data_IF_788469276872
#
_entry.id   IF_788469276872
#
_cell.length_a   1.000
_cell.length_b   1.000
_cell.length_c   1.000
_cell.angle_alpha   90.00
_cell.angle_beta   90.00
_cell.angle_gamma   90.00
#
_symmetry.space_group_name_H-M   'P 1'
#
loop_
_entity.id
_entity.type
_entity.pdbx_description
1 polymer ?
#
# COMPACT_ATOMS: atom_id res chain seq x y z
N UNK A 1 -2.60 0.76 -13.76
CA UNK A 1 -2.04 1.45 -12.59
C UNK A 1 -3.20 2.36 -11.89
N UNK A 2 -4.59 2.11 -11.99
CA UNK A 2 -5.39 2.57 -11.50
C UNK A 2 -5.27 1.59 -9.51
N UNK A 3 -4.58 0.56 -9.41
CA UNK A 3 -4.24 -0.25 -9.15
C UNK A 3 -3.29 0.06 -7.76
N UNK A 4 -1.64 0.99 -8.04
CA UNK A 4 -1.00 1.51 -6.95
C UNK A 4 -1.62 2.36 -5.39
N UNK A 5 -2.70 3.10 -6.27
CA UNK A 5 -3.40 3.61 -5.12
C UNK A 5 -4.25 2.45 -4.31
N UNK A 6 -4.51 1.39 -4.68
CA UNK A 6 -5.14 0.42 -4.08
C UNK A 6 -4.60 -0.65 -3.23
N UNK A 7 -2.92 -0.38 -3.85
CA UNK A 7 -1.82 -1.21 -3.02
C UNK A 7 -1.86 -0.81 -1.76
N UNK A 8 -1.44 0.73 -1.46
CA UNK A 8 -1.97 1.66 -0.04
C UNK A 8 -3.02 0.76 0.58
N UNK A 9 -3.53 0.69 0.11
CA UNK A 9 -4.84 0.05 0.47
C UNK A 9 -5.04 -1.15 1.50
N UNK A 10 -4.05 -1.79 0.24
CA UNK A 10 -4.16 -3.34 0.75
C UNK A 10 -3.15 -3.39 2.19
N UNK A 11 -2.14 -2.71 2.62
CA UNK A 11 -1.39 -2.28 4.27
C UNK A 11 -2.43 -1.82 5.15
N UNK A 12 -3.31 -1.32 4.82
CA UNK A 12 -3.94 -0.61 5.74
C UNK A 12 -5.72 -0.64 6.10
N UNK A 13 -6.07 -2.37 5.68
CA UNK A 13 -7.40 -2.72 5.72
C UNK A 13 -8.14 -2.89 7.68
N UNK A 14 -7.01 -3.17 8.47
CA UNK A 14 -6.90 -3.09 10.10
C UNK A 14 -6.99 -1.83 10.83
N UNK A 15 -7.35 -1.18 11.63
CA UNK A 15 -7.29 -1.59 12.45
C UNK A 15 -8.29 -0.35 13.86
N UNK A 16 -9.74 -1.08 14.28
CA UNK A 16 -10.34 -0.03 15.42
C UNK A 16 -10.18 -0.83 16.60
N UNK A 17 -10.04 0.77 17.35
CA UNK A 17 -9.90 0.21 18.90
C UNK A 17 -8.83 0.47 20.16
N UNK A 18 -8.01 1.43 20.28
CA UNK A 18 -7.55 1.65 21.41
C UNK A 18 -6.34 1.13 22.62
N UNK A 19 -5.31 0.65 21.80
CA UNK A 19 -3.85 0.11 22.54
C UNK A 19 -2.67 1.04 21.60
N UNK A 20 -1.79 1.20 22.38
CA UNK A 20 -0.73 1.91 21.32
C UNK A 20 -0.12 0.60 20.69
N UNK A 21 -0.42 1.18 19.20
CA UNK A 21 0.23 0.50 17.77
C UNK A 21 1.30 -0.24 18.17
N UNK A 22 1.38 -1.52 18.26
CA UNK A 22 2.58 -2.30 19.09
C UNK A 22 2.09 -3.70 17.92
N UNK A 23 2.25 -3.72 16.67
CA UNK A 23 1.75 -4.30 15.72
C UNK A 23 3.71 -5.18 14.97
N UNK A 24 3.82 -6.45 14.98
CA UNK A 24 4.49 -7.28 14.61
C UNK A 24 3.99 -8.05 13.79
N UNK A 25 5.15 -8.20 12.44
CA UNK A 25 4.48 -9.30 11.46
C UNK A 25 5.60 -9.55 10.92
N UNK A 26 6.32 -10.74 11.16
CA UNK A 26 7.21 -11.04 10.19
C UNK A 26 7.79 -12.12 9.25
N UNK A 27 7.99 -12.19 8.02
CA UNK A 27 8.11 -12.73 7.10
C UNK A 27 6.44 -13.68 7.18
N UNK A 28 5.58 -12.84 6.97
CA UNK A 28 4.59 -13.75 6.26
C UNK A 28 3.99 -13.84 4.92
N UNK A 29 4.02 -14.82 4.92
CA UNK A 29 3.73 -15.62 3.17
C UNK A 29 2.18 -15.91 2.96
N UNK A 30 1.67 -15.49 2.05
CA UNK A 30 -0.08 -15.79 1.78
C UNK A 30 0.21 -16.74 0.52
N UNK A 31 -0.70 -17.75 0.44
CA UNK A 31 -1.16 -18.06 -1.15
C UNK A 31 -2.54 -18.46 -0.65
N UNK A 32 -2.82 -17.47 -1.20
CA UNK A 32 -4.91 -17.60 -1.83
C UNK A 32 -4.94 -18.37 -3.31
N UNK A 33 -6.16 -18.95 -3.14
CA UNK A 33 -6.72 -19.80 -4.35
C UNK A 33 -8.50 -19.85 -4.03
N UNK A 34 -8.72 -18.89 -4.87
CA UNK A 34 -10.77 -19.22 -4.25
C UNK A 34 -11.15 -20.47 -4.24
N UNK A 35 -11.62 -21.13 -3.15
CA UNK A 35 -12.17 -19.73 -2.23
C UNK A 35 -11.23 -20.05 -1.07
N UNK A 36 -10.27 -20.94 -0.90
CA UNK A 36 -9.26 -21.12 0.26
C UNK A 36 -7.66 -21.17 -0.27
N UNK A 37 -7.29 -20.66 1.12
CA UNK A 37 -5.48 -20.63 0.71
C UNK A 37 -5.20 -20.86 2.10
N UNK A 38 -3.57 -20.95 2.16
CA UNK A 38 -2.68 -21.31 3.32
C UNK A 38 -2.25 -19.50 4.15
N UNK A 39 -1.55 -19.37 4.71
CA UNK A 39 -0.57 -18.76 5.19
C UNK A 39 0.54 -19.02 5.79
N UNK A 40 1.69 -18.32 6.27
CA UNK A 40 2.61 -18.35 7.36
C UNK A 40 3.21 -17.19 7.63
N UNK A 41 3.39 -17.32 8.94
CA UNK A 41 4.29 -16.17 9.26
C UNK A 41 5.66 -16.67 10.40
N UNK A 42 6.97 -16.45 10.72
CA UNK A 42 7.79 -16.58 11.72
C UNK A 42 7.03 -15.58 13.19
N UNK A 43 6.34 -14.35 13.38
CA UNK A 43 6.28 -13.73 14.43
C UNK A 43 4.69 -13.10 14.24
N UNK A 44 3.74 -13.17 15.01
CA UNK A 44 2.53 -12.24 14.68
C UNK A 44 1.88 -11.44 15.81
N UNK A 45 2.50 -10.31 16.52
CA UNK A 45 1.98 -9.76 17.60
C UNK A 45 1.04 -8.65 17.23
N UNK A 46 -0.23 -8.64 17.57
CA UNK A 46 -1.03 -7.76 17.54
C UNK A 46 -2.00 -7.80 18.18
N UNK A 47 -2.55 -6.84 18.82
CA UNK A 47 -3.48 -6.55 20.12
C UNK A 47 -3.23 -8.18 21.36
N UNK A 48 -4.35 -8.30 21.46
CA UNK A 48 -4.36 -9.95 22.21
C UNK A 48 -3.56 -11.18 21.18
N UNK A 49 -3.16 -11.12 20.20
CA UNK A 49 -2.98 -11.94 19.43
C UNK A 49 -0.98 -12.07 19.79
N UNK A 50 -0.33 -13.35 20.43
CA UNK A 50 0.79 -13.27 20.42
C UNK A 50 1.42 -14.45 19.67
N UNK A 51 1.62 -14.52 18.58
CA UNK A 51 2.60 -15.85 17.84
C UNK A 51 4.25 -15.42 18.03
N UNK A 52 4.87 -15.96 18.82
CA UNK A 52 6.38 -15.56 19.01
C UNK A 52 7.09 -16.61 18.35
N UNK A 53 6.61 -17.51 17.79
CA UNK A 53 7.26 -18.58 16.22
C UNK A 53 6.24 -19.19 15.35
N UNK A 54 7.20 -19.65 14.22
CA UNK A 54 6.02 -19.79 13.41
C UNK A 54 4.87 -20.48 12.97
N UNK A 55 3.48 -19.79 12.52
CA UNK A 55 2.42 -19.93 12.55
C UNK A 55 2.07 -20.28 11.51
N UNK A 56 1.26 -21.28 11.42
CA UNK A 56 0.21 -21.52 9.93
C UNK A 56 -1.00 -21.52 10.14
N UNK A 57 -1.63 -20.66 8.84
CA UNK A 57 -2.71 -20.24 8.93
C UNK A 57 -3.32 -21.15 7.87
N UNK A 58 -4.88 -21.63 8.49
CA UNK A 58 -5.84 -21.57 7.10
C UNK A 58 -6.55 -20.27 6.82
N UNK A 59 -6.74 -19.76 5.33
CA UNK A 59 -7.16 -18.75 4.65
C UNK A 59 -8.51 -18.62 4.24
N UNK A 60 -9.63 -18.22 4.47
CA UNK A 60 -10.70 -18.10 3.68
C UNK A 60 -11.06 -16.92 3.67
N UNK A 61 -11.61 -16.82 2.13
CA UNK A 61 -12.45 -15.16 2.27
C UNK A 61 -13.93 -14.90 2.12
N UNK A 62 -14.54 -14.99 3.24
CA UNK A 62 -16.10 -14.89 3.30
C UNK A 62 -16.68 -13.62 3.29
N UNK A 63 -17.72 -13.33 2.31
CA UNK A 63 -18.57 -11.64 2.37
C UNK A 63 -17.52 -10.29 2.43
N UNK A 64 -16.15 -10.62 1.82
CA UNK A 64 -15.11 -9.63 1.60
C UNK A 64 -14.67 -9.71 3.20
N UNK A 65 -14.35 -9.92 3.73
CA UNK A 65 -13.68 -10.68 4.81
C UNK A 65 -12.46 -11.52 4.91
N UNK A 66 -11.27 -11.51 5.17
CA UNK A 66 -10.30 -12.49 4.96
C UNK A 66 -10.27 -13.26 6.20
N UNK A 67 -9.99 -14.68 6.71
CA UNK A 67 -10.13 -14.73 8.16
C UNK A 67 -8.88 -15.72 8.25
N UNK A 68 -7.73 -15.90 9.13
CA UNK A 68 -7.26 -16.39 9.30
C UNK A 68 -7.14 -17.45 10.25
N UNK A 69 -7.34 -18.49 10.16
CA UNK A 69 -7.73 -19.38 10.92
C UNK A 69 -6.68 -20.35 11.66
N UNK A 70 -6.34 -20.32 12.73
CA UNK A 70 -5.41 -21.14 14.09
C UNK A 70 -6.35 -22.27 14.76
N UNK A 71 -5.15 -23.38 14.61
CA UNK A 71 -5.76 -24.04 15.96
C UNK A 71 -6.66 -23.40 17.22
N UNK A 72 -6.23 -22.43 17.73
CA UNK A 72 -6.63 -21.82 18.88
C UNK A 72 -7.32 -20.82 18.79
N UNK A 73 -7.75 -20.03 17.47
CA UNK A 73 -8.25 -18.63 17.18
C UNK A 73 -8.52 -18.08 16.11
N UNK A 74 -9.43 -17.83 15.47
CA UNK A 74 -9.77 -16.98 13.87
C UNK A 74 -9.76 -15.34 14.66
N UNK A 75 -8.66 -15.31 13.16
CA UNK A 75 -8.25 -14.01 12.92
C UNK A 75 -9.42 -13.40 11.77
N UNK A 76 -10.34 -12.23 12.32
CA UNK A 76 -10.92 -11.90 10.97
C UNK A 76 -10.21 -10.38 10.51
N UNK A 77 -10.01 -9.98 9.24
CA UNK A 77 -9.17 -9.31 8.59
C UNK A 77 -10.89 -8.53 7.91
N UNK A 78 -11.49 -7.09 8.68
CA UNK A 78 -12.41 -6.69 8.23
C UNK A 78 -11.89 -5.12 7.16
N UNK A 79 -12.68 -4.50 6.31
CA UNK A 79 -12.76 -3.82 6.04
C UNK A 79 -11.47 -3.51 5.06
N UNK A 80 -11.21 -5.31 3.87
CA UNK A 80 -10.37 -5.31 3.30
C UNK A 80 -10.76 -4.07 1.87
N UNK A 81 -9.73 -3.75 1.01
CA UNK A 81 -9.83 -2.86 -0.14
C UNK A 81 -10.63 -4.03 -0.92
N UNK A 82 -11.54 -3.23 -1.70
CA UNK A 82 -12.63 -3.91 -2.49
C UNK A 82 -12.13 -4.97 -3.48
N UNK A 83 -11.26 -4.35 -4.07
CA UNK A 83 -10.38 -5.26 -5.03
C UNK A 83 -9.87 -6.60 -4.43
N UNK A 84 -9.70 -7.30 -2.95
CA UNK A 84 -9.86 -8.05 -2.04
C UNK A 84 -10.61 -9.32 -2.11
N UNK A 85 -11.56 -8.52 -2.34
CA UNK A 85 -12.80 -9.25 -2.51
C UNK A 85 -13.13 -10.21 -3.47
N UNK A 86 -12.73 -9.75 -4.85
CA UNK A 86 -12.78 -10.02 -5.76
C UNK A 86 -11.46 -10.77 -6.47
N UNK A 87 -10.32 -11.18 -5.73
CA UNK A 87 -9.55 -11.72 -6.41
C UNK A 87 -9.47 -13.07 -6.43
N UNK A 88 -9.36 -14.07 -7.80
CA UNK A 88 -9.44 -15.57 -7.94
C UNK A 88 -7.97 -16.18 -7.43
N UNK A 89 -6.94 -15.10 -7.01
CA UNK A 89 -5.33 -15.62 -6.59
C UNK A 89 -4.98 -14.48 -6.16
N UNK A 90 -4.27 -14.77 -4.78
CA UNK A 90 -2.98 -13.79 -4.03
C UNK A 90 -2.55 -14.59 -3.55
N UNK A 91 -1.05 -13.78 -3.77
CA UNK A 91 0.46 -14.64 -3.26
C UNK A 91 0.85 -13.28 -2.72
N UNK A 92 1.35 -13.18 -1.53
CA UNK A 92 2.59 -12.93 -0.83
C UNK A 92 3.50 -13.29 -0.05
N UNK A 93 4.39 -12.85 -0.81
CA UNK A 93 6.30 -13.42 -0.06
C UNK A 93 6.60 -12.83 0.55
N UNK A 94 7.09 -12.42 1.63
CA UNK A 94 7.82 -11.90 2.65
C UNK A 94 7.49 -10.62 2.82
N UNK A 95 6.34 -10.51 3.39
CA UNK A 95 5.47 -9.14 4.05
C UNK A 95 6.21 -9.51 5.34
N UNK A 96 6.68 -8.10 5.73
CA UNK A 96 7.39 -7.33 7.16
C UNK A 96 6.26 -6.48 7.67
N UNK A 97 5.72 -6.25 8.62
CA UNK A 97 5.12 -4.89 9.09
C UNK A 97 5.38 -5.04 10.54
N UNK A 98 6.05 -3.45 10.92
CA UNK A 98 6.82 -3.28 12.33
C UNK A 98 6.18 -1.89 12.23
N UNK A 99 4.89 -1.54 13.84
CA UNK A 99 4.27 -0.80 14.19
C UNK A 99 5.00 -0.18 15.22
N UNK A 100 5.29 0.96 15.98
CA UNK A 100 6.13 1.57 17.24
C UNK A 100 5.46 2.90 17.00
N UNK A 101 5.27 3.16 18.55
CA UNK A 101 4.92 4.56 18.67
C UNK A 101 5.51 5.62 17.68
N UNK A 102 7.20 5.07 17.46
CA UNK A 102 7.76 6.31 16.45
C UNK A 102 7.24 5.94 15.07
N UNK A 103 7.05 5.40 14.40
CA UNK A 103 6.54 4.43 12.74
C UNK A 103 5.79 3.61 12.72
N UNK A 104 5.87 3.28 11.13
CA UNK A 104 5.47 2.45 10.82
C UNK A 104 6.73 2.16 9.88
N UNK A 105 7.04 0.64 9.76
CA UNK A 105 7.97 0.14 8.90
C UNK A 105 6.73 -0.86 7.85
N UNK A 106 7.24 -1.28 6.62
CA UNK A 106 6.55 -2.19 5.50
C UNK A 106 8.04 -2.41 4.80
N UNK A 107 7.78 -3.46 4.73
CA UNK A 107 8.90 -4.33 3.56
C UNK A 107 8.09 -5.49 3.25
N UNK A 108 7.50 -5.42 1.84
CA UNK A 108 6.84 -6.35 1.15
C UNK A 108 7.72 -7.19 -0.03
N UNK A 109 8.70 -7.87 0.11
CA UNK A 109 9.20 -8.27 -1.20
C UNK A 109 9.25 -8.82 -2.65
N UNK A 110 7.45 -9.69 -2.90
CA UNK A 110 6.98 -9.73 -3.39
C UNK A 110 5.06 -9.89 -3.51
N UNK A 111 4.20 -9.72 -4.02
CA UNK A 111 2.83 -9.64 -4.15
C UNK A 111 2.06 -9.69 -5.48
N UNK A 112 1.34 -10.78 -5.56
CA UNK A 112 0.78 -10.87 -6.81
C UNK A 112 -0.71 -10.92 -6.74
N UNK A 113 -1.69 -10.32 -7.61
CA UNK A 113 -3.08 -11.03 -7.42
C UNK A 113 -3.23 -10.97 -9.40
N UNK A 114 -4.29 -11.98 -8.69
CA UNK A 114 -5.26 -11.91 -10.00
C UNK A 114 -6.53 -12.15 -10.26
N UNK A 115 -7.74 -11.95 -11.09
CA UNK A 115 -8.95 -12.17 -11.53
C UNK A 115 -8.75 -12.41 -12.90
N UNK A 116 -10.31 -13.07 -12.93
CA UNK A 116 -10.68 -13.50 -14.40
C UNK A 116 -9.85 -12.92 -15.61
N UNK A 117 -10.21 -11.51 -15.42
CA UNK A 117 -9.79 -10.30 -16.61
C UNK A 117 -8.18 -9.86 -16.31
N UNK A 118 -8.05 -9.90 -14.84
CA UNK A 118 -6.54 -8.69 -14.82
C UNK A 118 -5.50 -9.58 -13.73
N UNK A 119 -4.20 -9.49 -14.02
CA UNK A 119 -3.68 -9.39 -12.68
C UNK A 119 -2.11 -8.75 -12.59
N UNK A 120 -1.70 -8.25 -11.28
CA UNK A 120 -0.68 -7.60 -11.13
C UNK A 120 0.46 -8.09 -10.41
N UNK A 121 1.55 -7.51 -10.14
CA UNK A 121 2.01 -7.53 -9.58
C UNK A 121 3.53 -6.74 -9.03
N UNK A 122 3.48 -6.66 -7.44
CA UNK A 122 4.26 -5.69 -7.09
C UNK A 122 5.85 -6.44 -6.50
N UNK A 123 6.63 -5.60 -6.79
CA UNK A 123 8.09 -6.45 -6.04
C UNK A 123 9.07 -5.22 -5.55
N UNK A 124 9.20 -5.57 -4.49
CA UNK A 124 10.13 -4.68 -3.28
C UNK A 124 9.00 -3.45 -3.02
N UNK A 125 8.93 -3.41 -2.10
CA UNK A 125 7.39 -2.52 -2.06
C UNK A 125 7.74 -2.44 -0.81
N UNK A 126 8.88 -0.90 -0.19
CA UNK A 126 9.11 -0.55 1.44
C UNK A 126 8.73 0.75 1.35
N UNK A 127 7.85 0.80 3.02
CA UNK A 127 7.39 1.97 3.36
C UNK A 127 7.48 2.31 4.82
N UNK A 128 7.90 3.55 4.68
CA UNK A 128 8.47 4.17 6.40
C UNK A 128 8.36 5.35 6.70
N UNK A 129 7.24 5.36 7.92
CA UNK A 129 6.92 6.81 7.81
C UNK A 129 6.85 6.90 9.62
N UNK A 130 7.08 7.79 10.05
CA UNK A 130 8.12 8.55 11.02
C UNK A 130 6.51 9.23 12.05
N UNK A 131 6.29 9.28 13.37
CA UNK A 131 5.17 9.45 13.85
C UNK A 131 5.53 10.32 14.64
N UNK A 132 4.95 11.66 14.68
CA UNK A 132 4.60 12.55 15.44
C UNK A 132 2.97 11.78 16.05
N UNK A 133 3.32 12.17 17.77
CA UNK A 133 2.38 11.98 18.51
C UNK A 133 0.86 12.17 18.04
N UNK A 134 0.07 11.57 17.79
CA UNK A 134 -1.74 11.87 17.60
C UNK A 134 -2.54 10.61 18.17
N UNK A 135 -3.70 11.18 17.97
CA UNK A 135 -4.93 10.69 18.97
C UNK A 135 -6.03 10.21 18.08
N UNK A 136 -5.71 10.12 16.63
CA UNK A 136 -6.92 9.79 15.55
C UNK A 136 -7.08 8.54 15.44
N UNK A 137 -7.90 8.03 14.44
CA UNK A 137 -7.78 7.05 13.86
C UNK A 137 -6.74 6.49 13.20
N UNK A 138 -6.18 4.83 13.59
CA UNK A 138 -5.47 4.62 13.10
C UNK A 138 -4.40 4.79 11.59
N UNK A 139 -6.05 4.77 10.85
CA UNK A 139 -5.86 4.47 9.62
C UNK A 139 -5.06 6.15 8.89
N UNK A 140 -6.04 7.14 9.65
CA UNK A 140 -5.82 8.35 8.91
C UNK A 140 -4.65 9.02 9.87
N UNK A 141 -4.40 8.71 10.89
CA UNK A 141 -2.73 8.57 11.17
C UNK A 141 -1.67 8.15 10.52
N UNK A 142 -1.67 6.85 10.20
CA UNK A 142 -0.99 6.67 9.06
C UNK A 142 -0.79 7.41 8.13
N UNK A 143 -1.55 7.83 7.21
CA UNK A 143 -1.50 8.35 6.00
C UNK A 143 -1.25 9.71 6.27
N UNK A 144 -1.61 10.51 7.34
CA UNK A 144 -1.17 11.64 7.67
C UNK A 144 0.51 11.79 8.28
N UNK A 145 0.87 10.84 8.86
CA UNK A 145 2.55 10.24 9.25
C UNK A 145 3.25 10.11 7.48
N UNK A 146 2.58 9.71 6.92
CA UNK A 146 3.59 9.19 5.71
C UNK A 146 3.11 10.52 4.52
N UNK A 147 1.95 11.21 4.87
CA UNK A 147 1.87 12.39 3.47
C UNK A 147 2.23 13.75 3.93
N UNK A 148 1.91 13.82 5.11
CA UNK A 148 1.81 15.28 6.00
C UNK A 148 3.14 15.46 6.46
N UNK A 149 3.75 14.54 6.79
CA UNK A 149 5.12 14.11 7.97
C UNK A 149 6.69 13.68 7.28
N UNK A 150 6.74 12.66 7.53
CA UNK A 150 7.72 12.24 7.04
C UNK A 150 7.76 10.90 6.90
N UNK A 151 8.09 10.66 5.26
CA UNK A 151 7.43 9.11 4.72
C UNK A 151 8.44 8.63 3.54
N UNK A 152 8.72 7.56 3.30
CA UNK A 152 9.42 7.18 2.10
C UNK A 152 9.03 6.09 1.68
N UNK A 153 8.31 6.38 0.19
CA UNK A 153 7.88 5.23 -0.50
C UNK A 153 9.05 4.63 -1.33
N UNK A 154 9.31 3.23 -1.25
CA UNK A 154 10.02 2.82 -2.51
C UNK A 154 9.57 1.28 -3.15
N UNK A 155 9.77 1.10 -4.58
CA UNK A 155 8.89 0.34 -4.97
C UNK A 155 9.68 -0.23 -6.16
N UNK A 156 9.94 -1.12 -6.29
CA UNK A 156 11.77 -1.69 -7.58
C UNK A 156 10.66 -2.20 -9.17
N UNK A 157 9.56 -2.79 -8.83
CA UNK A 157 8.91 -3.07 -10.01
C UNK A 157 7.27 -3.07 -9.96
N UNK A 158 6.58 -2.81 -10.94
CA UNK A 158 4.63 -2.82 -10.90
C UNK A 158 4.61 -3.01 -12.69
N UNK A 159 3.99 -4.36 -12.49
CA UNK A 159 3.30 -5.91 -13.44
C UNK A 159 2.01 -5.60 -13.27
N UNK A 160 1.46 -4.99 -14.54
CA UNK A 160 0.07 -5.35 -14.86
C UNK A 160 -0.13 -6.34 -16.14
N UNK A 161 -0.06 -7.45 -15.82
CA UNK A 161 -0.30 -8.79 -16.34
C UNK A 161 1.47 -8.73 -16.48
N UNK A 162 2.07 -9.62 -18.04
CA UNK A 162 3.39 -9.69 -18.50
C UNK A 162 4.28 -8.56 -18.51
N UNK A 163 3.81 -7.00 -18.51
CA UNK A 163 3.69 -5.95 -18.97
C UNK A 163 4.24 -5.28 -17.46
N UNK A 164 5.55 -4.52 -17.61
CA UNK A 164 5.77 -3.88 -16.74
C UNK A 164 5.43 -2.05 -16.18
N UNK A 165 4.65 -1.53 -16.06
CA UNK A 165 3.84 -0.78 -15.83
C UNK A 165 5.04 0.59 -15.30
N UNK A 166 5.64 0.15 -14.48
CA UNK A 166 6.84 0.91 -13.95
C UNK A 166 7.92 0.33 -12.93
N UNK A 167 9.02 0.94 -12.82
CA UNK A 167 9.87 1.02 -11.78
C UNK A 167 10.54 1.84 -11.23
N UNK A 168 11.48 1.25 -10.34
CA UNK A 168 12.24 2.24 -9.40
C UNK A 168 11.55 3.55 -8.92
N UNK A 169 10.48 3.24 -8.21
CA UNK A 169 9.30 4.60 -7.77
C UNK A 169 10.29 4.36 -6.57
N UNK A 170 10.40 5.95 -6.58
CA UNK A 170 10.93 6.70 -5.11
C UNK A 170 9.78 7.77 -4.76
N UNK A 171 9.19 8.23 -3.53
CA UNK A 171 8.90 9.08 -3.13
C UNK A 171 9.36 9.30 -1.90
N UNK A 172 9.55 10.84 -1.27
CA UNK A 172 9.60 10.68 -0.09
C UNK A 172 8.99 12.25 0.38
N UNK A 173 8.62 12.26 1.28
CA UNK A 173 7.80 13.34 1.63
C UNK A 173 8.61 13.71 2.88
N UNK A 174 7.99 15.16 3.66
CA UNK A 174 8.66 16.19 4.22
C UNK A 174 7.79 17.43 4.44
N UNK A 175 7.23 17.23 5.88
CA UNK A 175 6.19 18.53 6.13
C UNK A 175 5.41 18.55 5.12
N UNK A 176 4.68 17.77 4.37
CA UNK A 176 3.99 17.95 3.30
C UNK A 176 4.30 18.71 2.05
N UNK A 177 6.07 18.59 2.00
CA UNK A 177 7.06 18.43 0.75
C UNK A 177 7.04 17.10 -0.31
N UNK A 178 6.98 16.77 -1.30
CA UNK A 178 7.21 15.37 -1.82
C UNK A 178 8.10 15.71 -2.96
N UNK A 179 9.12 14.76 -2.99
CA UNK A 179 10.15 14.21 -4.20
C UNK A 179 9.67 13.30 -4.60
N UNK A 180 10.07 13.29 -5.79
CA UNK A 180 9.63 11.47 -6.41
C UNK A 180 10.21 11.74 -7.29
N UNK A 181 10.49 9.96 -7.68
CA UNK A 181 11.54 9.33 -9.06
C UNK A 181 10.85 8.40 -9.45
N UNK A 182 10.46 8.02 -10.76
CA UNK A 182 9.92 7.21 -11.10
C UNK A 182 10.47 6.53 -12.73
N UNK A 183 10.89 5.11 -13.21
CA UNK A 183 10.91 4.90 -14.61
C UNK A 183 9.62 4.28 -15.28
N UNK A 184 9.48 4.67 -16.02
CA UNK A 184 8.65 4.31 -16.81
C UNK A 184 8.60 4.21 -18.19
N UNK A 185 8.77 3.27 -19.09
CA UNK A 185 8.90 2.86 -20.51
C UNK A 185 10.43 3.04 -20.52
N UNK A 186 11.45 2.85 -19.60
CA UNK A 186 12.80 3.16 -19.94
C UNK A 186 13.36 4.62 -19.25
N UNK A 187 11.84 5.46 -19.44
CA UNK A 187 12.85 7.05 -19.02
C UNK A 187 12.17 7.52 -17.54
N UNK A 188 13.54 7.81 -16.97
CA UNK A 188 13.40 8.82 -15.60
C UNK A 188 12.78 9.66 -15.72
N UNK A 189 11.52 9.88 -14.56
CA UNK A 189 10.75 11.23 -14.27
C UNK A 189 11.24 11.51 -13.06
N UNK A 190 11.34 12.85 -12.43
CA UNK A 190 12.13 13.57 -11.44
C UNK A 190 10.83 14.24 -11.42
N UNK A 191 10.08 14.23 -9.83
CA UNK A 191 9.53 15.66 -9.78
C UNK A 191 9.71 15.77 -8.56
N UNK A 192 8.95 17.08 -8.13
CA UNK A 192 8.99 17.95 -6.82
C UNK A 192 7.03 18.11 -6.73
N UNK A 193 6.48 18.29 -5.53
CA UNK A 193 5.16 18.75 -5.71
C UNK A 193 5.07 18.57 -3.61
N UNK A 194 3.60 18.58 -3.27
CA UNK A 194 3.15 18.84 -2.05
C UNK A 194 2.18 17.80 -2.03
N UNK A 195 2.34 17.25 -0.75
CA UNK A 195 0.87 16.42 -0.36
C UNK A 195 -0.21 16.99 0.87
N UNK A 196 -1.52 16.12 0.88
CA UNK A 196 -2.03 16.28 2.07
C UNK A 196 -2.60 15.28 2.39
N UNK A 197 -3.18 14.88 2.77
CA UNK A 197 -4.56 13.96 4.11
C UNK A 197 -5.21 14.60 4.44
N UNK A 198 -6.31 14.89 4.11
CA UNK A 198 -7.56 15.25 5.36
C UNK A 198 -8.90 14.47 5.15
N UNK A 199 -8.56 13.42 6.39
CA UNK A 199 -9.35 12.45 6.45
C UNK A 199 -9.32 11.33 5.70
N UNK A 200 -10.59 11.64 4.77
CA UNK A 200 -11.07 10.66 3.71
C UNK A 200 -10.53 11.06 2.23
N UNK A 201 -9.40 11.79 2.28
CA UNK A 201 -8.85 12.30 0.55
C UNK A 201 -7.16 12.71 0.74
N UNK A 202 -6.79 11.77 -0.12
CA UNK A 202 -5.64 11.60 -0.36
C UNK A 202 -4.99 13.28 -1.65
N UNK A 203 -4.49 14.57 -1.39
CA UNK A 203 -4.28 15.25 -2.89
C UNK A 203 -2.67 15.79 -2.61
N UNK A 204 -2.40 15.13 -4.43
CA UNK A 204 -0.73 15.42 -4.72
C UNK A 204 -0.75 15.98 -5.70
N UNK A 205 -0.22 17.46 -5.24
CA UNK A 205 -0.24 18.85 -6.19
C UNK A 205 0.79 18.02 -6.67
N UNK A 206 1.39 18.07 -8.21
CA UNK A 206 3.01 18.03 -8.75
C UNK A 206 3.28 19.55 -9.53
N UNK A 207 4.07 19.77 -8.56
CA UNK A 207 4.45 21.37 -8.92
C UNK A 207 5.52 20.99 -10.04
N UNK A 208 6.54 20.06 -10.08
CA UNK A 208 7.17 20.23 -11.30
C UNK A 208 7.58 18.49 -11.21
N UNK A 209 7.39 18.22 -13.02
CA UNK A 209 8.02 17.00 -13.70
C UNK A 209 9.04 16.91 -14.47
N UNK A 210 10.05 16.32 -14.75
CA UNK A 210 11.30 16.45 -15.32
C UNK A 210 11.57 15.03 -15.98
N UNK A 211 12.23 15.21 -17.42
CA UNK A 211 12.62 14.22 -17.92
C UNK A 211 14.03 14.37 -18.81
N UNK A 212 15.33 14.63 -17.97
CA UNK A 212 16.39 15.01 -18.23
C UNK A 212 16.06 16.48 -17.69
N UNK A 213 16.42 17.37 -18.82
CA UNK A 213 16.04 19.19 -18.30
C UNK A 213 14.50 18.87 -19.20
N UNK A 214 13.68 18.18 -19.95
CA UNK A 214 12.58 18.53 -20.06
C UNK A 214 11.33 18.51 -19.22
N UNK A 215 11.10 19.25 -19.37
CA UNK A 215 9.55 20.13 -18.42
C UNK A 215 8.09 18.68 -18.81
N UNK A 216 8.22 18.00 -18.06
CA UNK A 216 7.40 16.71 -18.90
C UNK A 216 5.94 16.70 -18.04
N UNK A 217 5.34 18.00 -17.42
CA UNK A 217 4.31 18.08 -16.22
C UNK A 217 3.36 17.55 -17.17
N UNK A 218 2.82 18.41 -17.92
CA UNK A 218 1.57 18.39 -18.38
C UNK A 218 1.70 16.99 -19.65
N UNK A 219 2.43 16.47 -20.33
CA UNK A 219 2.56 14.92 -20.83
C UNK A 219 1.97 14.19 -19.06
N UNK A 220 3.02 14.08 -18.32
CA UNK A 220 2.32 13.32 -17.16
C UNK A 220 1.06 13.31 -16.58
N UNK A 221 0.43 14.57 -16.81
CA UNK A 221 -1.03 14.74 -15.97
C UNK A 221 -1.67 14.00 -17.01
N UNK A 222 -1.54 14.33 -18.48
CA UNK A 222 -2.43 13.72 -19.09
C UNK A 222 -2.37 12.41 -19.48
N UNK A 223 -1.50 11.73 -18.56
CA UNK A 223 -1.62 10.30 -18.96
C UNK A 223 -2.09 9.38 -17.54
N UNK A 224 -2.22 10.57 -16.34
CA UNK A 224 -2.94 10.44 -15.81
C UNK A 224 -4.34 10.03 -15.57
N UNK A 225 -4.66 11.50 -16.67
CA UNK A 225 -6.16 11.61 -16.72
C UNK A 225 -6.67 10.31 -17.48
N UNK A 226 -6.17 9.59 -18.10
CA UNK A 226 -6.36 8.21 -18.54
C UNK A 226 -6.79 7.24 -17.66
N UNK A 227 -6.39 7.64 -15.93
CA UNK A 227 -6.71 6.70 -14.97
C UNK A 227 -7.28 7.27 -14.11
N UNK A 228 -8.32 8.43 -14.65
CA UNK A 228 -9.28 8.83 -13.31
C UNK A 228 -10.35 7.54 -13.82
N UNK A 229 -10.99 7.71 -12.22
CA UNK A 229 -12.39 7.04 -11.64
C UNK A 229 -12.92 7.82 -11.03
N UNK A 230 -14.20 7.48 -10.31
CA UNK A 230 -14.94 8.11 -9.14
C UNK A 230 -14.18 8.39 -7.99
N UNK A 231 -13.19 7.36 -7.80
CA UNK A 231 -12.24 7.69 -6.38
C UNK A 231 -11.47 8.51 -6.81
N UNK A 232 -10.48 8.25 -8.41
CA UNK A 232 -9.81 9.20 -8.82
C UNK A 232 -10.02 10.29 -9.48
N UNK A 233 -9.80 11.49 -8.70
CA UNK A 233 -9.76 12.56 -9.63
C UNK A 233 -8.73 13.66 -10.36
N UNK A 234 -8.38 13.79 -11.29
CA UNK A 234 -7.24 14.63 -11.85
C UNK A 234 -7.43 15.88 -12.45
N UNK A 235 -6.79 16.55 -11.99
CA UNK A 235 -7.32 18.10 -12.19
C UNK A 235 -5.69 18.57 -12.19
N UNK A 236 -5.16 19.00 -13.22
CA UNK A 236 -3.59 19.77 -13.25
C UNK A 236 -3.66 21.24 -12.69
N UNK A 237 -3.22 21.00 -11.33
CA UNK A 237 -1.61 20.49 -11.04
C UNK A 237 -1.95 19.28 -9.65
N UNK A 238 -3.75 19.06 -9.65
CA UNK A 238 -3.72 17.83 -8.32
C UNK A 238 -4.17 16.76 -8.88
N UNK A 239 -3.77 15.56 -7.74
CA UNK A 239 -4.23 14.33 -7.95
C UNK A 239 -5.38 14.00 -6.70
N UNK A 240 -6.41 13.91 -7.01
CA UNK A 240 -7.18 13.57 -5.66
C UNK A 240 -7.59 12.28 -5.00
N UNK A 241 -7.71 11.69 -4.42
CA UNK A 241 -7.66 10.22 -4.21
C UNK A 241 -8.79 10.03 -2.84
N UNK A 242 -10.10 9.51 -3.64
CA UNK A 242 -11.01 9.47 -2.66
C UNK A 242 -11.03 8.10 -1.63
N UNK A 243 -10.61 8.09 -0.33
CA UNK A 243 -10.69 6.43 0.26
C UNK A 243 -11.90 6.13 0.27
#
# INVERSE_FOLDING_TARGET
MKMLVWLVALTLGGIVYASPYYGELKNFNLNYYQPSGNAQSELLIFRDINYQTSTSYEVELQAGSLFLITPISTIQLDNLPAFIADVDTLTVNNLNIISHQSGIELDLEYMSSSTNSESISIEELKISCTSLTSTQDPMDQILDQCLNNAGEVSLSRFFEGSKQQLANFTMSTENGMMDFKVTAAGKTVRGEGETYFDGNTVRIKITKAKYGIFNVRGLLFRELEELASEKIKINNPWIEIDL
#
